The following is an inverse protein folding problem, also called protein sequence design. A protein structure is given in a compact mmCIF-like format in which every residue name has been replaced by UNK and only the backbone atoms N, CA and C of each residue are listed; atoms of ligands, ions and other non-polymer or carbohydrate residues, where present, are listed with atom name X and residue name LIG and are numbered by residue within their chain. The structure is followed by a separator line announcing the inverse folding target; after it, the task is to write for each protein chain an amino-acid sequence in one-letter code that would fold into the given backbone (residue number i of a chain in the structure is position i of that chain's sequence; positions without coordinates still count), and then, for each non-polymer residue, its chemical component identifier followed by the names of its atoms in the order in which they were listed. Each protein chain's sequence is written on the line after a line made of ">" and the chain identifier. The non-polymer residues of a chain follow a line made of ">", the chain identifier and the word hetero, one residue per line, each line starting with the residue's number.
data_IF_376730357359
#
_entry.id   IF_376730357359
#
_cell.length_a   1.000
_cell.length_b   1.000
_cell.length_c   1.000
_cell.angle_alpha   90.00
_cell.angle_beta   90.00
_cell.angle_gamma   90.00
#
_symmetry.space_group_name_H-M   'P 1'
#
loop_
_entity.id
_entity.type
_entity.pdbx_description
1 polymer ?
#
# COMPACT_ATOMS: atom_id res chain seq x y z
N UNK A 1 -81.03 -15.73 -5.74
CA UNK A 1 -79.87 -14.56 -6.09
C UNK A 1 -78.97 -13.83 -5.27
N UNK A 2 -79.48 -13.88 -3.68
CA UNK A 2 -78.12 -13.07 -3.20
C UNK A 2 -76.52 -14.05 -2.40
N UNK A 3 -77.65 -15.08 -2.38
CA UNK A 3 -76.23 -16.69 -2.18
C UNK A 3 -75.31 -16.70 -3.50
N UNK A 4 -75.58 -16.37 -4.47
CA UNK A 4 -75.00 -16.76 -6.00
C UNK A 4 -73.30 -15.50 -6.01
N UNK A 5 -74.55 -14.67 -5.45
CA UNK A 5 -73.91 -13.48 -6.15
C UNK A 5 -72.45 -13.20 -4.81
N UNK A 6 -73.11 -13.80 -3.18
CA UNK A 6 -71.76 -13.95 -2.37
C UNK A 6 -70.73 -15.08 -2.54
N UNK A 7 -70.99 -15.80 -3.63
CA UNK A 7 -70.47 -17.39 -3.66
C UNK A 7 -68.85 -16.47 -5.06
N UNK A 8 -70.32 -15.74 -5.93
CA UNK A 8 -69.20 -15.16 -7.40
C UNK A 8 -67.86 -14.05 -6.47
N UNK A 9 -68.66 -12.98 -5.52
CA UNK A 9 -67.50 -12.08 -4.95
C UNK A 9 -66.52 -12.40 -3.65
N UNK A 10 -66.43 -13.66 -2.96
CA UNK A 10 -65.76 -14.76 -2.39
C UNK A 10 -64.90 -15.33 -3.94
N UNK A 11 -64.86 -15.67 -4.13
CA UNK A 11 -64.00 -16.34 -5.05
C UNK A 11 -63.05 -15.12 -6.69
N UNK A 12 -64.11 -13.94 -6.66
CA UNK A 12 -63.18 -13.19 -7.33
C UNK A 12 -62.19 -12.61 -6.33
N UNK A 13 -62.79 -12.14 -5.09
CA UNK A 13 -61.70 -11.49 -4.01
C UNK A 13 -60.72 -12.62 -3.88
N UNK A 14 -60.89 -14.15 -3.99
CA UNK A 14 -59.79 -15.61 -3.60
C UNK A 14 -58.67 -14.94 -5.18
N UNK A 15 -59.08 -14.79 -5.98
CA UNK A 15 -58.69 -14.39 -7.57
C UNK A 15 -57.20 -13.42 -7.47
N UNK A 16 -58.10 -12.65 -6.82
CA UNK A 16 -57.61 -11.14 -6.48
C UNK A 16 -56.35 -11.60 -5.64
N UNK A 17 -56.44 -11.99 -4.35
CA UNK A 17 -55.26 -12.11 -3.38
C UNK A 17 -54.12 -13.15 -3.89
N UNK A 18 -54.75 -14.09 -4.23
CA UNK A 18 -53.60 -15.19 -4.95
C UNK A 18 -52.87 -14.37 -6.38
N UNK A 19 -53.73 -13.54 -6.88
CA UNK A 19 -52.68 -12.85 -8.12
C UNK A 19 -51.90 -11.80 -7.12
N UNK A 20 -52.13 -10.90 -5.86
CA UNK A 20 -51.33 -10.14 -5.30
C UNK A 20 -50.16 -11.19 -4.84
N UNK A 21 -50.66 -12.03 -4.14
CA UNK A 21 -49.85 -13.20 -4.14
C UNK A 21 -47.95 -13.76 -4.98
N UNK A 22 -48.56 -13.83 -5.65
CA UNK A 22 -48.10 -13.97 -6.78
C UNK A 22 -47.01 -12.79 -7.30
N UNK A 23 -47.81 -11.43 -7.74
CA UNK A 23 -46.62 -10.32 -7.76
C UNK A 23 -46.18 -10.20 -6.76
N UNK A 24 -46.18 -10.56 -5.67
CA UNK A 24 -44.93 -10.28 -4.00
C UNK A 24 -44.23 -11.25 -4.19
N UNK A 25 -44.30 -12.61 -4.55
CA UNK A 25 -43.39 -13.22 -4.44
C UNK A 25 -42.28 -13.39 -5.69
N UNK A 26 -42.53 -12.83 -7.14
CA UNK A 26 -41.64 -12.39 -8.30
C UNK A 26 -41.17 -11.51 -7.32
N UNK A 27 -41.81 -9.81 -6.92
CA UNK A 27 -41.26 -8.89 -6.54
C UNK A 27 -39.81 -9.47 -5.90
N UNK A 28 -40.29 -9.94 -4.64
CA UNK A 28 -39.42 -10.23 -3.71
C UNK A 28 -38.21 -10.98 -3.92
N UNK A 29 -38.52 -11.91 -5.49
CA UNK A 29 -37.34 -13.04 -5.99
C UNK A 29 -36.66 -12.28 -6.33
N UNK A 30 -37.47 -10.88 -7.49
CA UNK A 30 -36.25 -9.57 -8.00
C UNK A 30 -35.56 -9.10 -7.53
N UNK A 31 -36.20 -9.09 -6.22
CA UNK A 31 -34.97 -7.84 -5.31
C UNK A 31 -34.05 -8.87 -4.44
N UNK A 32 -34.44 -10.02 -4.59
CA UNK A 32 -32.85 -11.04 -4.06
C UNK A 32 -32.21 -11.28 -4.93
N UNK A 33 -32.59 -11.19 -5.91
CA UNK A 33 -31.57 -11.89 -7.40
C UNK A 33 -31.11 -10.61 -7.54
N UNK A 34 -31.44 -9.23 -7.73
CA UNK A 34 -31.12 -7.98 -8.02
C UNK A 34 -29.86 -7.89 -6.97
N UNK A 35 -30.32 -7.72 -5.59
CA UNK A 35 -29.13 -7.82 -4.66
C UNK A 35 -27.73 -9.01 -4.94
N UNK A 36 -27.99 -10.17 -4.97
CA UNK A 36 -27.24 -11.03 -5.00
C UNK A 36 -26.12 -10.56 -6.07
N UNK A 37 -27.01 -9.97 -7.30
CA UNK A 37 -25.95 -9.63 -8.53
C UNK A 37 -25.01 -8.65 -8.05
N UNK A 38 -24.94 -7.85 -7.57
CA UNK A 38 -25.17 -6.49 -7.12
C UNK A 38 -23.68 -6.56 -6.38
N UNK A 39 -23.88 -7.15 -5.38
CA UNK A 39 -23.21 -8.10 -4.48
C UNK A 39 -21.55 -8.85 -5.09
N UNK A 40 -21.87 -9.69 -5.89
CA UNK A 40 -21.04 -10.23 -6.63
C UNK A 40 -20.24 -9.16 -7.73
N UNK A 41 -20.97 -8.53 -8.36
CA UNK A 41 -19.99 -7.45 -8.98
C UNK A 41 -19.07 -6.53 -8.36
N UNK A 42 -19.42 -6.32 -6.93
CA UNK A 42 -19.01 -5.29 -6.16
C UNK A 42 -17.83 -5.97 -5.54
N UNK A 43 -17.78 -7.45 -5.11
CA UNK A 43 -16.90 -8.24 -5.17
C UNK A 43 -15.91 -8.63 -6.07
N UNK A 44 -16.08 -8.38 -7.11
CA UNK A 44 -15.34 -9.33 -7.95
C UNK A 44 -14.60 -7.37 -8.40
N UNK A 45 -15.24 -6.44 -8.73
CA UNK A 45 -15.20 -5.32 -8.85
C UNK A 45 -13.51 -4.73 -8.00
N UNK A 46 -14.04 -4.75 -6.56
CA UNK A 46 -13.00 -4.73 -5.27
C UNK A 46 -12.09 -5.69 -5.43
N UNK A 47 -11.94 -7.24 -6.35
CA UNK A 47 -10.43 -8.01 -6.41
C UNK A 47 -9.75 -7.00 -7.17
N UNK A 48 -10.77 -6.99 -8.41
CA UNK A 48 -9.95 -6.39 -9.77
C UNK A 48 -8.92 -5.08 -9.35
N UNK A 49 -9.43 -4.32 -8.47
CA UNK A 49 -8.88 -3.11 -8.28
C UNK A 49 -7.80 -3.49 -7.10
N UNK A 50 -8.08 -4.22 -6.44
CA UNK A 50 -6.91 -4.43 -5.68
C UNK A 50 -6.03 -4.94 -6.15
N UNK A 51 -6.02 -6.13 -7.32
CA UNK A 51 -5.18 -7.00 -8.22
C UNK A 51 -4.50 -5.93 -8.83
N UNK A 52 -5.08 -4.80 -9.68
CA UNK A 52 -4.61 -3.36 -10.10
C UNK A 52 -3.49 -3.06 -9.04
N UNK A 53 -3.95 -2.54 -8.14
CA UNK A 53 -3.31 -1.72 -6.76
C UNK A 53 -2.02 -2.65 -6.18
N UNK A 54 -1.96 -3.86 -6.33
CA UNK A 54 -0.90 -5.01 -5.69
C UNK A 54 -0.08 -4.32 -7.39
N UNK A 55 -0.12 -4.65 -8.15
CA UNK A 55 0.50 -4.95 -9.63
C UNK A 55 1.45 -3.43 -9.84
N UNK A 56 0.52 -2.27 -9.66
CA UNK A 56 1.46 -0.98 -9.58
C UNK A 56 2.22 -0.50 -8.14
N UNK A 57 2.26 -1.07 -6.91
CA UNK A 57 3.04 -0.98 -6.40
C UNK A 57 4.09 -2.40 -6.17
N UNK A 58 4.16 -3.34 -6.91
CA UNK A 58 4.90 -4.30 -7.25
C UNK A 58 6.23 -3.58 -8.25
N UNK A 59 5.40 -2.69 -9.23
CA UNK A 59 5.91 -2.39 -10.37
C UNK A 59 6.87 -1.06 -9.51
N UNK A 60 6.34 -0.12 -8.44
CA UNK A 60 6.44 1.00 -8.04
C UNK A 60 8.22 0.23 -7.27
N UNK A 61 7.98 -1.01 -6.35
CA UNK A 61 9.38 -1.59 -5.92
C UNK A 61 10.69 -1.81 -6.54
N UNK A 62 9.92 -2.11 -8.28
CA UNK A 62 10.92 -2.39 -8.39
C UNK A 62 11.43 -1.36 -9.47
N UNK A 63 10.76 -0.10 -9.68
CA UNK A 63 11.78 0.97 -10.00
C UNK A 63 12.56 1.13 -9.14
N UNK A 64 12.13 1.17 -7.88
CA UNK A 64 13.12 1.49 -6.63
C UNK A 64 14.14 0.92 -6.08
N UNK A 65 13.81 -0.63 -6.41
CA UNK A 65 15.12 -1.62 -6.88
C UNK A 65 15.92 -1.24 -7.16
N UNK A 66 15.82 -0.74 -9.07
CA UNK A 66 16.54 -0.30 -9.89
C UNK A 66 17.56 1.01 -9.45
N UNK A 67 16.80 1.92 -8.86
CA UNK A 67 17.49 3.23 -8.55
C UNK A 67 18.37 2.79 -7.49
N UNK A 68 18.09 1.87 -6.43
CA UNK A 68 19.34 1.73 -5.82
C UNK A 68 20.26 0.50 -5.79
N UNK A 69 20.42 0.03 -6.95
CA UNK A 69 21.38 -0.69 -7.72
C UNK A 69 21.83 0.54 -8.63
N UNK A 70 21.39 1.23 -9.40
CA UNK A 70 21.98 2.42 -9.71
C UNK A 70 22.92 2.62 -8.77
N UNK A 71 22.68 3.46 -7.99
CA UNK A 71 23.40 4.11 -6.96
C UNK A 71 24.46 3.18 -5.94
N UNK A 72 24.24 2.28 -5.94
CA UNK A 72 25.25 1.12 -5.19
C UNK A 72 25.95 0.63 -6.31
N UNK A 73 26.10 0.87 -7.70
CA UNK A 73 26.73 0.53 -8.27
C UNK A 73 27.38 1.75 -9.12
N UNK A 74 27.42 3.34 -8.77
CA UNK A 74 27.73 4.15 -9.51
C UNK A 74 29.04 4.35 -8.97
N UNK A 75 29.99 4.55 -9.92
CA UNK A 75 31.64 4.69 -10.03
C UNK A 75 32.11 5.88 -8.77
N UNK A 76 31.32 6.71 -8.98
CA UNK A 76 30.94 7.81 -7.55
C UNK A 76 30.96 7.35 -6.01
N UNK A 77 29.92 6.70 -6.30
CA UNK A 77 29.42 6.16 -4.77
C UNK A 77 31.08 5.50 -4.33
N UNK A 78 31.37 4.16 -5.39
CA UNK A 78 31.76 3.28 -5.01
C UNK A 78 33.21 3.98 -5.03
N UNK A 79 33.76 5.35 -5.72
CA UNK A 79 35.18 5.66 -5.41
C UNK A 79 34.95 6.75 -3.97
N UNK A 80 33.80 7.17 -3.65
CA UNK A 80 33.48 7.57 -1.88
C UNK A 80 33.77 6.54 -0.75
N UNK A 81 33.32 5.20 -1.45
CA UNK A 81 33.41 4.42 0.09
C UNK A 81 35.58 4.00 0.01
N UNK A 82 35.98 3.86 -0.95
CA UNK A 82 37.21 3.25 -1.00
C UNK A 82 38.20 4.42 -0.96
N UNK A 83 37.93 5.23 -1.19
CA UNK A 83 38.89 6.65 -1.34
C UNK A 83 38.98 7.35 -0.26
N UNK A 84 39.05 7.38 1.12
CA UNK A 84 38.24 7.85 2.31
C UNK A 84 39.29 9.57 2.27
N UNK A 85 40.33 9.67 1.86
CA UNK A 85 41.17 11.02 1.97
C UNK A 85 40.56 12.03 0.45
N UNK A 86 40.30 11.13 -0.07
CA UNK A 86 39.78 11.96 -1.26
C UNK A 86 37.98 12.54 -1.36
N UNK A 87 37.59 11.65 -0.16
CA UNK A 87 36.40 12.33 -0.07
C UNK A 87 35.46 13.44 -0.14
N UNK A 88 36.33 14.52 0.70
CA UNK A 88 36.30 15.76 0.51
C UNK A 88 36.01 16.65 -1.34
N UNK A 89 37.06 15.93 -1.48
CA UNK A 89 37.04 16.50 -3.23
C UNK A 89 35.72 15.39 -4.36
N UNK A 90 35.12 14.56 -3.62
CA UNK A 90 34.19 13.62 -4.01
C UNK A 90 32.68 14.33 -3.98
N UNK A 91 32.77 15.02 -2.48
CA UNK A 91 31.27 15.47 -2.17
C UNK A 91 30.37 15.77 -3.20
N UNK A 92 30.74 16.68 -3.52
CA UNK A 92 29.61 17.59 -4.42
C UNK A 92 29.48 16.48 -5.68
N UNK A 93 30.31 15.84 -6.36
CA UNK A 93 29.88 14.94 -7.54
C UNK A 93 28.77 13.86 -6.74
N UNK A 94 29.37 13.02 -5.73
CA UNK A 94 28.26 11.97 -4.74
C UNK A 94 26.70 12.51 -4.53
N UNK A 95 26.61 13.73 -4.12
CA UNK A 95 25.75 14.72 -3.64
C UNK A 95 24.88 14.77 -4.87
N UNK A 96 25.29 15.05 -6.43
CA UNK A 96 24.89 15.01 -7.22
C UNK A 96 24.29 13.78 -7.92
N UNK A 97 25.03 13.12 -7.85
CA UNK A 97 24.36 10.92 -8.11
C UNK A 97 23.48 11.31 -7.05
N UNK A 98 23.24 11.75 -6.03
CA UNK A 98 22.50 10.98 -4.75
C UNK A 98 20.74 11.92 -5.33
N UNK A 99 21.09 13.30 -5.27
CA UNK A 99 20.09 14.21 -5.76
C UNK A 99 19.20 13.85 -7.19
N UNK A 100 20.30 13.41 -8.36
CA UNK A 100 19.44 13.08 -9.39
C UNK A 100 18.43 11.77 -9.16
N UNK A 101 19.28 10.94 -8.45
CA UNK A 101 18.55 9.70 -7.97
C UNK A 101 17.36 9.86 -7.75
N UNK A 102 16.92 10.74 -6.19
CA UNK A 102 15.95 11.59 -5.76
C UNK A 102 14.68 11.71 -6.43
N UNK A 103 15.03 12.89 -7.48
CA UNK A 103 14.09 13.78 -8.36
C UNK A 103 13.47 12.96 -9.59
N UNK A 104 14.13 12.03 -9.59
CA UNK A 104 14.27 10.56 -10.87
C UNK A 104 12.40 9.55 -10.03
N UNK A 105 12.12 9.17 -8.78
CA UNK A 105 11.25 9.09 -8.15
C UNK A 105 10.63 9.78 -7.05
N UNK A 106 9.06 10.05 -6.72
CA UNK A 106 8.19 10.58 -6.25
C UNK A 106 7.95 9.58 -4.67
N UNK A 107 8.62 8.72 -5.35
CA UNK A 107 8.48 8.19 -3.74
C UNK A 107 9.34 7.69 -2.79
N UNK A 108 10.02 8.62 -3.22
CA UNK A 108 11.76 8.26 -2.36
C UNK A 108 11.39 9.60 -2.32
N UNK A 109 11.69 9.86 -0.51
CA UNK A 109 11.69 11.27 0.34
C UNK A 109 12.93 11.69 0.77
N UNK A 110 13.86 10.52 0.71
CA UNK A 110 15.65 10.84 1.00
C UNK A 110 16.21 10.18 0.54
N UNK A 111 17.66 10.14 0.64
CA UNK A 111 18.85 9.04 0.46
C UNK A 111 19.74 9.19 1.34
N UNK A 112 20.40 8.05 2.14
CA UNK A 112 21.53 7.88 2.73
C UNK A 112 22.04 6.79 2.57
N UNK A 113 23.72 7.51 2.75
CA UNK A 113 24.98 6.14 2.64
C UNK A 113 25.46 6.06 4.04
N UNK A 114 25.70 4.76 4.57
CA UNK A 114 26.48 4.68 5.97
C UNK A 114 27.95 3.68 5.56
N UNK A 115 28.66 3.61 6.38
CA UNK A 115 29.77 2.72 6.05
C UNK A 115 29.84 1.50 7.13
N UNK A 116 30.22 0.96 7.22
CA UNK A 116 30.61 -0.59 7.91
C UNK A 116 30.01 -0.36 9.57
N UNK A 117 30.70 1.06 10.34
CA UNK A 117 30.53 0.92 11.51
C UNK A 117 28.88 2.04 11.91
N UNK A 118 28.68 2.09 10.92
CA UNK A 118 26.85 2.79 11.05
C UNK A 118 27.07 4.36 11.16
N UNK A 119 28.04 4.91 10.87
CA UNK A 119 28.09 6.44 10.91
C UNK A 119 27.54 6.84 9.21
N UNK A 120 26.84 7.94 9.06
CA UNK A 120 26.69 8.53 8.11
C UNK A 120 27.68 9.09 7.35
N UNK A 121 28.07 8.99 6.01
CA UNK A 121 28.74 9.13 5.25
C UNK A 121 28.22 10.76 4.80
N UNK A 122 26.92 10.58 4.17
CA UNK A 122 26.23 11.36 2.85
C UNK A 122 24.62 11.40 3.07
N UNK A 123 24.09 12.59 2.89
CA UNK A 123 22.83 12.26 2.61
C UNK A 123 21.96 13.30 2.12
N UNK A 124 21.14 12.72 1.57
CA UNK A 124 20.06 14.17 0.20
C UNK A 124 18.41 13.94 0.71
N UNK A 125 17.87 14.84 1.00
CA UNK A 125 16.14 15.19 1.62
C UNK A 125 15.93 15.11 2.65
N UNK A 126 15.01 14.32 3.00
CA UNK A 126 14.49 14.56 4.55
C UNK A 126 15.54 14.21 5.62
N UNK A 127 15.52 14.23 6.57
CA UNK A 127 16.35 13.95 7.46
C UNK A 127 15.69 13.10 8.48
N UNK A 128 16.29 11.89 8.53
CA UNK A 128 15.75 10.73 9.60
C UNK A 128 16.66 10.18 11.02
N UNK A 129 16.37 10.25 11.73
CA UNK A 129 17.09 9.33 12.41
C UNK A 129 16.84 8.06 12.59
N UNK A 130 17.77 6.99 11.75
CA UNK A 130 17.82 5.96 12.34
C UNK A 130 19.22 5.36 12.97
N UNK A 131 18.78 4.14 13.82
CA UNK A 131 20.45 3.22 14.19
C UNK A 131 19.88 2.38 13.31
N UNK A 132 21.41 2.29 12.77
CA UNK A 132 21.31 1.51 11.60
C UNK A 132 22.42 0.45 12.08
N UNK A 133 22.15 -0.87 11.87
CA UNK A 133 23.59 -2.03 12.12
C UNK A 133 23.09 -2.59 10.52
N UNK A 134 24.84 -1.77 9.82
CA UNK A 134 24.96 -2.59 8.40
C UNK A 134 25.54 -3.48 8.30
N UNK A 135 26.14 -4.27 9.60
CA UNK A 135 26.55 -5.44 9.63
C UNK A 135 25.46 -7.13 9.14
N UNK A 136 24.31 -6.57 9.72
CA UNK A 136 22.81 -7.52 10.05
C UNK A 136 22.07 -7.52 8.39
N UNK A 137 22.25 -6.33 7.59
CA UNK A 137 22.02 -6.26 6.09
C UNK A 137 22.84 -6.59 4.78
N UNK A 138 22.73 -7.84 4.98
CA UNK A 138 23.45 -8.58 3.72
C UNK A 138 22.65 -8.84 2.53
N UNK A 139 20.99 -8.04 2.23
CA UNK A 139 19.94 -8.85 1.04
C UNK A 139 19.33 -7.25 1.60
N UNK A 140 18.74 -6.96 0.61
CA UNK A 140 17.51 -5.98 0.85
C UNK A 140 16.29 -5.95 1.81
N UNK A 141 16.75 -5.07 2.66
CA UNK A 141 15.68 -4.73 3.55
C UNK A 141 14.72 -4.05 3.51
N UNK A 142 13.70 -4.54 3.46
CA UNK A 142 12.15 -3.35 3.77
C UNK A 142 12.16 -3.41 5.25
N UNK A 143 12.81 -2.10 6.03
CA UNK A 143 12.58 -2.00 7.78
C UNK A 143 10.93 -1.50 7.94
N UNK A 144 10.55 -1.69 8.89
CA UNK A 144 9.37 -1.12 9.94
C UNK A 144 9.57 0.14 10.27
N UNK A 145 8.79 0.33 10.61
CA UNK A 145 8.48 1.94 11.00
C UNK A 145 9.42 2.72 11.23
N UNK A 146 10.34 4.15 10.76
CA UNK A 146 11.10 5.21 11.35
C UNK A 146 10.43 6.33 11.58
N UNK A 147 10.78 6.71 12.62
CA UNK A 147 10.17 8.22 13.17
C UNK A 147 11.24 9.17 12.32
N UNK A 148 10.56 10.27 12.01
CA UNK A 148 11.40 11.54 11.85
C UNK A 148 11.85 12.57 12.63
N UNK A 149 12.59 13.23 12.48
CA UNK A 149 13.06 13.73 13.23
C UNK A 149 12.21 15.38 14.12
N UNK A 150 11.15 15.43 12.84
CA UNK A 150 10.16 16.51 13.69
C UNK A 150 8.97 15.27 14.01
N UNK A 151 9.10 14.41 14.78
CA UNK A 151 7.63 13.56 15.57
C UNK A 151 6.69 13.25 14.62
N UNK A 152 6.52 13.76 13.67
CA UNK A 152 4.91 13.95 13.32
C UNK A 152 4.62 12.81 11.66
N UNK A 153 5.73 11.79 11.44
CA UNK A 153 5.58 11.02 10.54
C UNK A 153 6.27 9.67 10.36
N UNK A 154 5.88 8.80 10.66
CA UNK A 154 6.09 7.22 10.22
C UNK A 154 6.43 7.32 9.13
N UNK A 155 7.76 6.70 8.67
CA UNK A 155 8.44 6.78 7.69
C UNK A 155 8.41 5.09 7.60
N UNK A 156 8.95 4.60 6.19
CA UNK A 156 9.73 3.74 6.09
C UNK A 156 11.11 3.20 4.99
N UNK A 157 12.21 2.88 5.56
CA UNK A 157 13.32 2.95 4.68
C UNK A 157 13.72 1.18 3.70
N UNK A 158 14.14 1.13 2.82
CA UNK A 158 14.80 0.06 2.31
C UNK A 158 15.94 0.00 2.57
N UNK A 159 17.00 -0.87 3.04
CA UNK A 159 18.05 -0.78 3.41
C UNK A 159 18.60 -1.96 2.18
N UNK A 160 19.89 -0.91 1.13
CA UNK A 160 20.71 -2.11 0.33
C UNK A 160 22.04 -1.86 0.44
N UNK A 161 22.31 -3.11 0.44
CA UNK A 161 23.82 -3.11 0.80
C UNK A 161 25.08 -2.72 -0.21
N UNK A 162 25.99 -2.15 0.08
CA UNK A 162 26.96 -1.57 -1.58
C UNK A 162 28.10 -2.56 -0.81
N UNK A 163 28.33 -3.14 -2.05
CA UNK A 163 29.93 -4.65 -2.18
C UNK A 163 30.83 -3.92 -3.06
N UNK A 164 31.98 -4.38 -2.45
CA UNK A 164 33.13 -4.03 -3.63
C UNK A 164 33.05 -5.39 -4.49
N UNK A 165 32.43 -4.98 -5.79
CA UNK A 165 32.34 -5.43 -6.90
C UNK A 165 34.11 -5.43 -7.81
N UNK A 166 34.80 -4.90 -7.24
CA UNK A 166 36.38 -5.37 -8.15
C UNK A 166 36.99 -6.63 -7.38
N UNK A 167 36.88 -6.66 -6.16
CA UNK A 167 37.19 -8.05 -5.36
C UNK A 167 36.14 -9.16 -5.39
N UNK A 168 35.60 -9.61 -6.54
CA UNK A 168 34.61 -10.87 -6.81
C UNK A 168 35.18 -12.13 -5.74
N UNK A 169 35.81 -12.05 -5.23
CA UNK A 169 36.34 -13.58 -5.09
C UNK A 169 35.90 -13.30 -3.33
N UNK A 170 35.44 -12.05 -2.54
CA UNK A 170 35.53 -11.83 -1.34
C UNK A 170 34.15 -11.58 -0.96
N UNK A 171 33.34 -10.71 -1.79
CA UNK A 171 32.32 -9.85 -1.49
C UNK A 171 32.31 -8.95 -0.02
N UNK A 172 33.19 -8.64 -0.47
CA UNK A 172 33.24 -7.32 0.91
C UNK A 172 32.02 -5.96 0.71
N UNK A 173 31.52 -6.48 1.51
CA UNK A 173 30.45 -5.22 2.25
C UNK A 173 31.01 -3.79 2.43
N UNK A 174 31.13 -2.65 1.95
CA UNK A 174 31.30 -1.38 1.62
C UNK A 174 30.62 -0.54 2.84
N UNK A 175 29.33 -1.05 3.41
CA UNK A 175 28.58 -0.54 3.68
C UNK A 175 26.86 -0.33 3.16
N UNK A 176 26.37 0.47 3.40
CA UNK A 176 24.79 0.75 2.89
C UNK A 176 24.19 1.44 2.57
N UNK A 177 23.19 1.67 1.62
CA UNK A 177 22.71 2.82 1.27
C UNK A 177 21.07 2.88 1.74
N UNK A 178 20.25 3.65 2.29
CA UNK A 178 19.07 3.97 2.66
C UNK A 178 18.50 4.50 1.74
N UNK A 179 17.16 4.34 1.85
CA UNK A 179 16.15 4.95 0.48
C UNK A 179 14.74 5.05 1.86
N UNK A 180 14.59 6.38 2.03
CA UNK A 180 13.61 6.87 2.59
C UNK A 180 12.15 6.64 1.74
N UNK A 181 10.83 6.34 1.74
CA UNK A 181 9.62 6.39 1.01
C UNK A 181 8.82 7.21 2.07
N UNK A 182 8.27 8.06 0.76
CA UNK A 182 6.99 8.82 0.91
C UNK A 182 5.79 8.32 1.23
N UNK A 183 5.27 8.24 2.32
CA UNK A 183 4.13 7.56 2.69
C UNK A 183 2.82 8.67 2.11
N UNK A 184 3.06 9.78 2.17
CA UNK A 184 1.97 10.70 1.57
C UNK A 184 1.90 10.37 -0.38
N UNK A 185 3.23 10.14 -1.12
CA UNK A 185 2.83 9.98 -2.12
C UNK A 185 1.75 8.21 -2.76
N UNK A 186 2.36 7.50 -1.17
CA UNK A 186 1.45 5.96 -1.64
C UNK A 186 0.03 6.09 -1.02
N UNK A 187 0.28 7.66 -0.09
CA UNK A 187 -1.13 7.97 0.59
C UNK A 187 -2.22 8.59 -0.95
N UNK A 188 -2.04 9.52 -1.98
CA UNK A 188 -2.02 10.07 -3.35
C UNK A 188 -2.40 9.02 -3.88
N UNK A 189 -1.47 8.01 -4.22
CA UNK A 189 -1.88 6.79 -4.91
C UNK A 189 -3.16 6.43 -4.73
N UNK A 190 -3.50 5.83 -2.92
CA UNK A 190 -4.47 5.11 -3.28
C UNK A 190 -5.54 6.14 -3.06
N UNK A 191 -5.45 7.36 -3.40
CA UNK A 191 -6.76 8.36 -3.36
C UNK A 191 -7.15 8.17 -5.05
N UNK A 192 -6.32 7.54 -5.89
CA UNK A 192 -6.50 8.26 -7.13
C UNK A 192 -7.72 6.69 -7.39
N UNK A 193 -7.22 5.90 -6.30
CA UNK A 193 -8.06 3.92 -6.78
C UNK A 193 -9.36 4.22 -6.25
N UNK A 194 -10.56 4.88 -7.02
CA UNK A 194 -11.68 4.63 -6.05
C UNK A 194 -12.94 3.55 -6.81
N UNK A 195 -13.16 2.63 -5.61
CA UNK A 195 -14.42 1.30 -6.08
C UNK A 195 -15.52 1.82 -5.80
N UNK A 196 -15.91 2.96 -4.72
CA UNK A 196 -16.86 3.53 -4.05
C UNK A 196 -16.77 4.68 -3.35
N UNK A 197 -17.72 5.72 -3.53
CA UNK A 197 -17.14 7.01 -2.73
C UNK A 197 -16.98 6.39 -0.93
N UNK A 198 -17.46 5.14 -0.66
CA UNK A 198 -16.70 5.17 0.70
C UNK A 198 -16.43 3.47 1.18
N UNK A 199 -15.14 3.37 0.33
CA UNK A 199 -14.11 2.81 0.03
C UNK A 199 -13.04 3.21 0.95
N UNK A 200 -12.79 2.30 2.09
CA UNK A 200 -11.56 2.21 3.07
C UNK A 200 -10.47 1.65 2.44
N UNK A 201 -9.07 2.77 2.59
CA UNK A 201 -8.09 1.53 2.04
C UNK A 201 -7.61 1.70 2.83
N UNK A 202 -6.33 0.45 3.32
CA UNK A 202 -5.40 0.50 4.20
C UNK A 202 -4.11 -0.16 3.65
N UNK A 203 -2.58 0.13 3.81
CA UNK A 203 -1.86 -0.80 3.35
C UNK A 203 -1.52 -1.16 5.02
N UNK A 204 -0.74 -2.58 5.09
CA UNK A 204 0.00 -2.50 6.32
C UNK A 204 0.75 -3.56 6.37
N UNK A 205 1.96 -3.30 6.99
CA UNK A 205 3.18 -4.36 7.29
C UNK A 205 2.66 -5.62 8.00
N UNK A 206 3.64 -6.44 7.45
CA UNK A 206 3.74 -7.50 7.78
C UNK A 206 3.59 -7.90 9.83
N UNK A 207 3.93 -6.79 10.23
CA UNK A 207 3.64 -6.92 11.91
C UNK A 207 2.02 -5.93 12.08
N UNK A 208 1.42 -5.68 11.18
CA UNK A 208 0.60 -5.05 11.02
C UNK A 208 0.33 -3.71 11.55
N UNK A 209 1.28 -3.15 11.27
CA UNK A 209 1.27 -1.51 11.48
C UNK A 209 0.39 -0.68 10.16
N UNK A 210 0.13 0.25 10.85
CA UNK A 210 -0.34 1.26 9.59
C UNK A 210 0.45 1.95 8.82
N UNK A 211 0.48 1.54 7.84
CA UNK A 211 1.86 2.28 6.65
C UNK A 211 1.07 3.90 6.09
N UNK A 212 -0.03 3.14 5.36
CA UNK A 212 -1.07 4.07 4.70
C UNK A 212 -2.11 4.16 4.48
N UNK A 213 -3.08 4.98 4.07
CA UNK A 213 -4.51 4.78 4.24
C UNK A 213 -4.80 5.85 3.14
N UNK A 214 -5.75 5.58 2.26
CA UNK A 214 -6.69 6.71 1.60
C UNK A 214 -7.52 7.75 2.55
N UNK A 215 -7.95 8.92 1.94
CA UNK A 215 -8.28 10.39 2.61
C UNK A 215 -9.56 10.41 3.18
N UNK A 216 -10.40 9.18 2.62
CA UNK A 216 -12.06 8.49 3.49
C UNK A 216 -11.33 7.94 5.01
N UNK A 217 -10.40 7.39 4.71
CA UNK A 217 -10.07 6.15 5.50
C UNK A 217 -9.34 7.21 7.04
N UNK A 218 -8.51 8.47 6.31
CA UNK A 218 -8.06 9.33 7.33
C UNK A 218 -8.72 10.13 7.90
N UNK A 219 -10.05 10.23 7.08
CA UNK A 219 -10.89 11.32 8.25
C UNK A 219 -11.73 10.42 8.96
N UNK A 220 -11.95 9.22 8.76
CA UNK A 220 -12.63 8.20 9.67
C UNK A 220 -11.90 7.84 10.95
N UNK A 221 -11.40 8.33 11.61
CA UNK A 221 -10.65 7.68 12.68
C UNK A 221 -10.37 6.62 13.55
N UNK A 222 -12.50 7.03 14.01
CA UNK A 222 -12.76 5.65 14.46
C UNK A 222 -12.97 4.52 13.68
N UNK A 223 -12.93 4.40 12.48
CA UNK A 223 -13.15 3.21 11.38
C UNK A 223 -12.70 1.84 12.34
N UNK A 224 -11.41 2.21 12.57
CA UNK A 224 -10.75 0.81 12.57
C UNK A 224 -11.11 0.54 14.26
N UNK A 225 -11.30 1.47 15.06
CA UNK A 225 -11.78 1.30 16.44
C UNK A 225 -13.55 0.38 16.71
N UNK A 226 -14.28 1.03 15.84
CA UNK A 226 -15.20 -0.32 15.38
C UNK A 226 -15.36 -1.34 14.60
N UNK A 227 -14.72 -1.30 14.16
CA UNK A 227 -14.55 -2.43 12.61
C UNK A 227 -15.34 -3.74 13.31
N UNK A 228 -15.20 -4.30 14.60
CA UNK A 228 -15.89 -5.06 14.94
C UNK A 228 -17.39 -5.07 15.50
N UNK A 229 -18.07 -4.13 15.20
CA UNK A 229 -18.97 -3.51 15.68
C UNK A 229 -19.83 -3.35 13.82
N UNK A 230 -19.11 -3.58 13.22
CA UNK A 230 -19.72 -2.48 11.57
C UNK A 230 -19.23 -3.46 10.71
N UNK A 231 -18.27 -4.34 10.82
CA UNK A 231 -17.55 -5.59 9.80
C UNK A 231 -18.46 -5.89 8.79
N UNK A 232 -19.79 -6.31 9.64
CA UNK A 232 -21.00 -6.76 8.61
C UNK A 232 -21.48 -5.95 7.79
N UNK A 233 -21.20 -4.56 8.08
CA UNK A 233 -22.06 -3.37 6.52
C UNK A 233 -20.68 -3.42 5.85
N UNK A 234 -19.55 -4.71 5.63
CA UNK A 234 -18.32 -4.00 4.36
C UNK A 234 -18.17 -5.55 4.05
N UNK A 235 -17.77 -5.25 2.92
CA UNK A 235 -17.03 -6.42 1.98
C UNK A 235 -15.42 -6.17 2.27
N UNK A 236 -15.18 -6.99 3.03
CA UNK A 236 -13.61 -6.82 3.26
C UNK A 236 -12.79 -7.89 1.72
N UNK A 237 -12.05 -7.30 1.31
CA UNK A 237 -11.31 -7.88 1.07
C UNK A 237 -9.57 -7.83 1.14
N UNK A 238 -8.57 -8.50 1.43
CA UNK A 238 -7.25 -8.47 1.75
C UNK A 238 -6.38 -9.10 0.91
N UNK A 239 -5.16 -8.44 0.47
CA UNK A 239 -4.30 -8.83 -0.54
C UNK A 239 -3.34 -8.81 -0.46
N UNK A 240 -2.22 -9.08 -0.11
CA UNK A 240 -0.46 -9.60 0.02
C UNK A 240 0.69 -9.11 -0.93
N UNK A 241 1.58 -8.31 -0.80
CA UNK A 241 2.36 -7.96 -2.00
C UNK A 241 3.48 -8.93 -0.99
N UNK A 242 3.82 -9.76 -2.09
CA UNK A 242 5.04 -10.52 -1.88
C UNK A 242 6.38 -10.56 -1.37
N UNK A 243 6.48 -9.25 -2.54
CA UNK A 243 8.06 -8.36 -1.86
C UNK A 243 8.43 -8.68 -0.75
N UNK A 244 7.30 -7.77 -0.31
CA UNK A 244 8.02 -7.05 0.89
C UNK A 244 7.19 -7.23 2.44
N UNK A 245 5.97 -8.16 1.81
CA UNK A 245 5.19 -8.75 3.01
C UNK A 245 3.67 -8.05 3.28
N UNK A 246 3.97 -6.52 2.85
CA UNK A 246 2.83 -5.88 3.32
C UNK A 246 1.42 -6.45 2.51
N UNK A 247 0.43 -5.75 3.19
CA UNK A 247 -1.12 -5.76 3.07
C UNK A 247 -1.93 -4.97 2.67
N UNK A 248 -2.42 -5.07 1.46
CA UNK A 248 -3.35 -4.25 1.24
C UNK A 248 -4.79 -4.45 1.78
N UNK A 249 -5.87 -3.57 2.37
CA UNK A 249 -7.12 -4.06 2.68
C UNK A 249 -8.29 -3.26 2.02
N UNK A 250 -9.44 -3.39 1.96
CA UNK A 250 -10.63 -3.12 1.44
C UNK A 250 -11.32 -2.85 2.15
N UNK A 251 -11.95 -1.82 2.80
CA UNK A 251 -13.29 -2.13 3.21
C UNK A 251 -14.46 -1.22 2.60
N UNK A 252 -15.40 -2.05 1.49
CA UNK A 252 -16.36 -1.59 0.83
C UNK A 252 -18.10 -1.85 1.70
N UNK A 253 -18.76 -0.76 1.44
CA UNK A 253 -20.06 -0.79 2.41
C UNK A 253 -21.31 -1.70 1.42
N UNK A 254 -21.85 -2.03 2.49
CA UNK A 254 -22.75 -3.47 1.38
C UNK A 254 -24.19 -2.16 0.77
N UNK A 255 -24.45 -2.07 0.32
CA UNK A 255 -25.45 -0.94 -0.33
C UNK A 255 -26.57 -2.05 -0.51
#
# INVERSE_FOLDING_TARGET
>A
MKKIRENLFIQFLSFILLLLLIVTTVFTMNQYNAKKITRNNTLQLNENVLTQLIGKMDEMFISMQNLMSSVAYNPVVYAYYKEEEKRPLMQDDLKDVLINTLITDDYISGIELYNMEGNKLLGVGKKYTSTVSPEDINTIVYSEQILSDDGDNVKYAIYYPIYDLKNVQYFTKLGICVFYLSVENITDFLNEVRITDHTYLYVIDKELNLLAQNSIAKEDQDFLQNLEKIKDRYYVSEMKIDRNGWTIISYVPIT
#
